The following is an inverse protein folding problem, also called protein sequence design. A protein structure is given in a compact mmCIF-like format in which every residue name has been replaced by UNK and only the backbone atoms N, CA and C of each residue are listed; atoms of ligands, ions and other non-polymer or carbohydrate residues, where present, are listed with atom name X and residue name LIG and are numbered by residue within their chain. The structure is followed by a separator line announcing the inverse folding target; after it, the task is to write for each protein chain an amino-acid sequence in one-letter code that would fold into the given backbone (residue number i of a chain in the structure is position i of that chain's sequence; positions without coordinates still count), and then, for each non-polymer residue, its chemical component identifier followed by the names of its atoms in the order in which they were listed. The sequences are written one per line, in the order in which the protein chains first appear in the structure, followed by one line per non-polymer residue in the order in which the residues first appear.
data_IF_390319811555
#
_entry.id   IF_390319811555
#
_cell.length_a   1.000
_cell.length_b   1.000
_cell.length_c   1.000
_cell.angle_alpha   90.00
_cell.angle_beta   90.00
_cell.angle_gamma   90.00
#
_symmetry.space_group_name_H-M   'P 1'
#
loop_
_entity.id
_entity.type
_entity.pdbx_description
1 polymer ?
#
# COMPACT_ATOMS: atom_id res chain seq x y z
N UNK A 1 25.46 61.21 -39.63
CA UNK A 1 24.33 61.22 -39.18
C UNK A 1 24.08 60.32 -38.07
N UNK A 2 23.83 59.73 -37.05
CA UNK A 2 23.43 58.87 -36.38
C UNK A 2 22.21 57.99 -36.05
N UNK A 3 22.37 56.75 -36.44
CA UNK A 3 20.72 56.18 -36.09
C UNK A 3 21.09 54.55 -35.37
N UNK A 4 20.96 54.55 -34.14
CA UNK A 4 21.72 52.92 -33.62
C UNK A 4 20.04 52.79 -34.09
N UNK A 5 20.46 51.24 -33.78
CA UNK A 5 19.28 50.02 -33.62
C UNK A 5 19.99 49.04 -32.83
N UNK A 6 19.03 48.96 -31.71
CA UNK A 6 19.23 47.75 -30.44
C UNK A 6 18.83 46.67 -31.23
N UNK A 7 18.90 45.91 -31.47
CA UNK A 7 18.23 44.59 -31.18
C UNK A 7 18.29 43.59 -30.20
N UNK A 8 16.84 43.66 -30.13
CA UNK A 8 16.18 42.99 -28.59
C UNK A 8 16.74 41.58 -28.69
N UNK A 9 16.96 40.67 -28.02
CA UNK A 9 17.09 39.26 -27.52
C UNK A 9 15.77 39.42 -27.02
N UNK A 10 14.69 38.44 -27.37
CA UNK A 10 13.35 38.06 -26.78
C UNK A 10 13.91 36.52 -26.75
N UNK A 11 13.72 36.34 -25.20
CA UNK A 11 13.78 34.24 -24.71
C UNK A 11 12.76 34.27 -24.85
N UNK A 12 12.11 33.13 -25.97
CA UNK A 12 10.67 32.47 -26.26
C UNK A 12 11.11 31.66 -25.01
N UNK A 13 9.68 32.53 -24.54
CA UNK A 13 8.99 31.56 -23.14
C UNK A 13 8.12 30.51 -23.72
N UNK A 14 8.09 29.52 -23.18
CA UNK A 14 7.37 28.32 -22.81
C UNK A 14 5.88 28.08 -23.32
N UNK A 15 6.07 27.56 -24.58
CA UNK A 15 4.33 27.48 -24.79
C UNK A 15 4.23 25.81 -24.12
N UNK A 16 3.80 25.70 -22.85
CA UNK A 16 3.31 24.35 -22.00
C UNK A 16 1.88 24.41 -21.31
N UNK A 17 1.89 25.90 -20.97
CA UNK A 17 0.06 26.17 -19.69
C UNK A 17 -1.09 25.85 -20.33
N UNK A 18 -1.38 25.91 -22.09
CA UNK A 18 -2.91 25.49 -22.16
C UNK A 18 -3.40 24.20 -21.63
N UNK A 19 -3.43 23.48 -21.71
CA UNK A 19 -3.78 21.76 -21.49
C UNK A 19 -4.04 21.84 -19.63
N UNK A 20 -3.21 22.22 -18.98
CA UNK A 20 -2.82 22.17 -17.25
C UNK A 20 -4.26 23.07 -16.71
N UNK A 21 -4.24 24.08 -17.65
CA UNK A 21 -5.37 25.02 -16.79
C UNK A 21 -7.09 24.72 -17.10
N UNK A 22 -6.86 23.70 -18.37
CA UNK A 22 -8.33 23.60 -18.47
C UNK A 22 -8.82 22.04 -17.73
N UNK A 23 -7.40 20.97 -17.49
CA UNK A 23 -7.65 20.69 -16.77
C UNK A 23 -7.92 20.74 -15.25
N UNK A 24 -7.49 21.74 -14.23
CA UNK A 24 -7.37 22.11 -13.41
C UNK A 24 -9.34 22.83 -13.09
N UNK A 25 -9.49 23.02 -14.01
CA UNK A 25 -10.87 23.89 -14.29
C UNK A 25 -11.74 22.72 -13.87
N UNK A 26 -11.39 21.74 -14.85
CA UNK A 26 -12.27 20.24 -14.86
C UNK A 26 -12.30 19.78 -13.17
N UNK A 27 -11.35 19.27 -12.93
CA UNK A 27 -11.17 18.97 -11.71
C UNK A 27 -11.90 19.54 -10.60
N UNK A 28 -11.45 21.06 -10.37
CA UNK A 28 -12.48 22.24 -9.49
C UNK A 28 -14.17 21.78 -9.65
N UNK A 29 -14.44 22.07 -10.68
CA UNK A 29 -15.54 21.57 -11.31
C UNK A 29 -16.45 20.20 -10.64
N UNK A 30 -15.66 19.02 -10.81
CA UNK A 30 -15.66 18.00 -10.40
C UNK A 30 -16.01 17.63 -8.56
N UNK A 31 -15.46 18.06 -8.06
CA UNK A 31 -14.91 18.48 -6.66
C UNK A 31 -16.03 19.42 -6.12
N UNK A 32 -16.23 20.63 -6.75
CA UNK A 32 -17.52 21.43 -6.46
C UNK A 32 -18.28 20.34 -6.31
N UNK A 33 -19.25 19.90 -7.72
CA UNK A 33 -20.36 19.03 -7.57
C UNK A 33 -20.47 17.58 -6.83
N UNK A 34 -19.55 17.58 -6.78
CA UNK A 34 -19.54 15.90 -5.56
C UNK A 34 -19.94 16.37 -4.17
N UNK A 35 -19.20 17.64 -3.80
CA UNK A 35 -19.41 17.92 -2.29
C UNK A 35 -21.28 18.64 -2.20
N UNK A 36 -21.34 19.08 -3.22
CA UNK A 36 -22.99 19.75 -3.48
C UNK A 36 -24.21 18.25 -3.68
N UNK A 37 -23.63 17.30 -4.07
CA UNK A 37 -24.62 16.02 -4.03
C UNK A 37 -24.98 15.80 -2.95
N UNK A 38 -26.19 15.71 -2.99
CA UNK A 38 -26.66 15.02 -1.69
C UNK A 38 -26.81 13.68 -1.89
N UNK A 39 -27.13 13.23 -3.07
CA UNK A 39 -27.37 11.89 -3.19
C UNK A 39 -26.42 10.85 -3.43
N UNK A 40 -26.15 9.59 -3.30
CA UNK A 40 -25.43 8.86 -2.90
C UNK A 40 -24.97 8.33 -4.77
N UNK A 41 -25.93 7.90 -5.40
CA UNK A 41 -25.89 7.92 -6.75
C UNK A 41 -25.83 9.26 -7.57
N UNK A 42 -25.60 10.43 -7.28
CA UNK A 42 -25.32 11.44 -8.06
C UNK A 42 -24.00 11.68 -7.58
N UNK A 43 -23.53 11.53 -6.67
CA UNK A 43 -21.90 10.84 -5.92
C UNK A 43 -20.93 10.20 -6.86
N UNK A 44 -21.65 9.14 -6.60
CA UNK A 44 -20.97 7.90 -8.04
C UNK A 44 -21.01 8.28 -9.27
N UNK A 45 -22.33 8.87 -9.80
CA UNK A 45 -22.27 9.27 -11.25
C UNK A 45 -20.94 10.44 -11.25
N UNK A 46 -21.01 11.68 -10.59
CA UNK A 46 -19.84 12.04 -10.93
C UNK A 46 -18.17 11.38 -10.30
N UNK A 47 -18.13 10.59 -9.60
CA UNK A 47 -16.95 9.79 -9.54
C UNK A 47 -16.79 9.18 -11.16
N UNK A 48 -17.53 8.47 -11.80
CA UNK A 48 -17.78 7.65 -12.94
C UNK A 48 -17.23 8.74 -14.10
N UNK A 49 -18.10 10.18 -14.16
CA UNK A 49 -17.54 10.84 -14.60
C UNK A 49 -16.00 11.23 -14.75
N UNK A 50 -15.42 11.54 -13.69
CA UNK A 50 -14.42 12.13 -13.63
C UNK A 50 -13.30 11.25 -14.02
N UNK A 51 -13.44 9.88 -13.86
CA UNK A 51 -12.81 8.84 -14.36
C UNK A 51 -12.20 8.78 -15.66
N UNK A 52 -13.34 8.99 -16.61
CA UNK A 52 -13.69 9.26 -18.17
C UNK A 52 -12.60 10.10 -18.53
N UNK A 53 -13.12 11.50 -17.86
CA UNK A 53 -12.11 12.73 -18.03
C UNK A 53 -10.80 12.88 -17.95
N UNK A 54 -10.26 11.31 -17.24
CA UNK A 54 -8.87 11.31 -17.00
C UNK A 54 -8.20 11.37 -15.88
N UNK A 55 -7.51 9.77 -15.43
CA UNK A 55 -7.38 9.21 -14.51
C UNK A 55 -6.21 9.51 -13.38
N UNK A 56 -5.04 9.89 -13.98
CA UNK A 56 -3.93 10.60 -13.53
C UNK A 56 -4.18 12.11 -12.67
N UNK A 57 -4.81 12.96 -13.45
CA UNK A 57 -4.74 14.43 -12.72
C UNK A 57 -5.65 14.47 -11.80
N UNK A 58 -7.15 13.32 -12.18
CA UNK A 58 -8.07 13.66 -10.66
C UNK A 58 -7.88 12.82 -9.38
N UNK A 59 -6.25 12.63 -9.19
CA UNK A 59 -6.09 12.15 -7.89
C UNK A 59 -6.79 12.69 -6.79
N UNK A 60 -6.91 14.08 -6.84
CA UNK A 60 -7.25 15.14 -5.13
C UNK A 60 -8.45 14.80 -5.34
N UNK A 61 -9.82 14.74 -6.78
CA UNK A 61 -11.09 13.84 -6.65
C UNK A 61 -11.29 12.72 -6.20
N UNK A 62 -10.27 11.58 -6.15
CA UNK A 62 -10.60 10.54 -5.50
C UNK A 62 -10.22 10.12 -4.03
N UNK A 63 -8.92 11.25 -4.04
CA UNK A 63 -8.74 11.45 -2.49
C UNK A 63 -9.98 11.88 -1.69
N UNK A 64 -10.98 13.17 -2.25
CA UNK A 64 -12.24 13.91 -2.14
C UNK A 64 -13.20 12.65 -1.76
N UNK A 65 -13.39 11.76 -2.37
CA UNK A 65 -14.23 10.27 -2.20
C UNK A 65 -14.03 9.74 -0.88
N UNK A 66 -12.91 9.13 -1.26
CA UNK A 66 -11.79 8.41 0.21
C UNK A 66 -12.25 9.16 1.54
N UNK A 67 -12.16 10.50 1.49
CA UNK A 67 -12.39 11.51 2.42
C UNK A 67 -13.83 11.45 3.10
N UNK A 68 -14.90 11.37 2.19
CA UNK A 68 -16.22 11.83 2.09
C UNK A 68 -16.68 10.15 2.60
N UNK A 69 -16.20 9.00 1.88
CA UNK A 69 -16.58 7.49 2.55
C UNK A 69 -16.09 7.37 4.08
N UNK A 70 -14.85 7.97 4.67
CA UNK A 70 -14.63 7.75 5.85
C UNK A 70 -15.52 8.58 6.76
N UNK A 71 -15.69 9.76 6.43
CA UNK A 71 -16.53 11.06 7.60
C UNK A 71 -17.92 10.08 7.56
N UNK A 72 -18.64 9.40 6.70
CA UNK A 72 -19.40 8.83 6.32
C UNK A 72 -19.61 7.34 6.49
N UNK A 73 -18.60 6.58 7.30
CA UNK A 73 -18.01 5.66 7.75
C UNK A 73 -19.77 4.39 8.05
N UNK A 74 -20.02 4.75 8.68
CA UNK A 74 -21.78 4.09 9.34
C UNK A 74 -22.71 3.54 7.65
N UNK A 75 -22.51 4.21 7.00
CA UNK A 75 -23.18 4.30 5.83
C UNK A 75 -22.53 2.74 5.14
N UNK A 76 -21.12 2.11 5.02
CA UNK A 76 -20.64 1.34 4.12
C UNK A 76 -21.61 -0.17 5.01
N UNK A 77 -22.13 0.03 5.98
CA UNK A 77 -22.70 -1.30 6.20
C UNK A 77 -24.49 -1.33 6.29
N UNK A 78 -24.66 -0.39 6.05
CA UNK A 78 -26.27 0.23 5.28
C UNK A 78 -26.37 0.19 4.02
N UNK A 79 -25.27 0.46 3.20
CA UNK A 79 -25.70 1.15 1.22
C UNK A 79 -24.57 0.67 0.81
N UNK A 80 -24.90 0.20 -0.30
CA UNK A 80 -25.08 -1.07 -1.07
C UNK A 80 -24.25 0.20 -2.38
N UNK A 81 -24.50 1.47 -2.35
CA UNK A 81 -23.64 2.54 -3.56
C UNK A 81 -22.52 3.27 -2.46
N UNK A 82 -22.25 3.42 -1.10
CA UNK A 82 -21.36 3.61 -0.43
C UNK A 82 -20.10 2.83 -0.83
N UNK A 83 -20.37 1.54 -0.73
CA UNK A 83 -19.10 0.84 -0.91
C UNK A 83 -19.05 0.60 -2.12
N UNK A 84 -19.97 0.81 -3.29
CA UNK A 84 -18.86 0.82 -4.98
C UNK A 84 -18.50 2.75 -4.66
N UNK A 85 -18.89 3.69 -4.02
CA UNK A 85 -18.23 4.34 -4.13
C UNK A 85 -17.13 4.39 -3.99
N UNK A 86 -16.72 3.72 -2.14
CA UNK A 86 -15.41 3.61 -1.46
C UNK A 86 -14.32 2.56 -2.89
N UNK A 87 -15.08 1.18 -2.68
CA UNK A 87 -14.14 0.62 -3.81
C UNK A 87 -13.95 1.13 -5.17
N UNK A 88 -14.34 1.98 -5.87
CA UNK A 88 -14.25 3.35 -6.84
C UNK A 88 -13.16 4.08 -6.58
N UNK A 89 -13.46 4.61 -5.24
CA UNK A 89 -12.22 5.49 -5.22
C UNK A 89 -10.83 5.35 -4.93
N UNK A 90 -10.92 3.81 -3.80
CA UNK A 90 -9.84 3.17 -3.33
C UNK A 90 -8.95 3.17 -4.60
N UNK A 91 -9.68 2.20 -5.56
CA UNK A 91 -8.82 1.94 -7.02
C UNK A 91 -8.30 2.79 -7.58
N UNK A 92 -8.95 4.04 -7.87
CA UNK A 92 -8.88 5.49 -8.33
C UNK A 92 -7.50 5.55 -8.15
N UNK A 93 -7.62 6.34 -6.62
CA UNK A 93 -6.25 6.38 -5.97
C UNK A 93 -4.85 6.25 -6.09
N UNK A 94 -5.28 4.67 -6.21
CA UNK A 94 -3.69 3.76 -6.70
C UNK A 94 -3.70 4.10 -8.27
N UNK A 95 -4.97 4.28 -9.02
CA UNK A 95 -4.49 4.25 -11.05
C UNK A 95 -3.67 5.64 -10.75
N UNK A 96 -4.13 6.65 -10.24
CA UNK A 96 -3.40 7.72 -10.07
C UNK A 96 -1.98 8.31 -9.64
N UNK A 97 -1.82 7.14 -8.58
CA UNK A 97 -0.52 7.28 -7.70
C UNK A 97 -0.86 8.32 -7.05
N UNK A 98 -1.82 8.65 -6.11
CA UNK A 98 -1.92 9.87 -5.34
C UNK A 98 -1.61 9.72 -3.94
N UNK A 99 -1.02 10.04 -3.19
CA UNK A 99 0.23 9.41 -2.54
C UNK A 99 -0.37 10.34 -1.48
N UNK A 100 -0.83 11.78 -0.70
CA UNK A 100 -1.76 11.97 -0.29
C UNK A 100 -2.76 11.48 0.14
N UNK A 101 -3.45 10.69 0.03
CA UNK A 101 -4.86 9.68 0.52
C UNK A 101 -4.07 8.94 0.84
N UNK A 102 -2.68 8.21 1.40
CA UNK A 102 -2.50 7.52 1.96
C UNK A 102 -3.01 6.94 3.46
N UNK A 103 -2.97 7.72 4.01
CA UNK A 103 -3.57 8.30 5.81
C UNK A 103 -5.23 8.10 5.45
N UNK A 104 -5.87 8.96 4.86
CA UNK A 104 -7.67 8.65 4.85
C UNK A 104 -7.53 7.09 3.89
N UNK A 105 -6.86 6.69 3.40
CA UNK A 105 -6.99 5.09 3.12
C UNK A 105 -6.84 4.13 4.26
N UNK A 106 -5.52 4.62 5.35
CA UNK A 106 -5.50 3.71 6.40
C UNK A 106 -6.43 4.11 7.31
N UNK A 107 -6.85 5.28 7.78
CA UNK A 107 -7.99 5.12 8.30
C UNK A 107 -9.04 4.56 7.97
N UNK A 108 -9.89 4.67 6.75
CA UNK A 108 -11.09 3.58 6.10
C UNK A 108 -10.29 2.16 6.46
N UNK A 109 -9.13 1.49 6.36
CA UNK A 109 -9.15 0.03 6.37
C UNK A 109 -9.27 -0.13 8.31
N UNK A 110 -8.62 0.71 9.10
CA UNK A 110 -8.66 0.28 10.36
C UNK A 110 -10.34 0.96 11.13
N UNK A 111 -11.25 1.44 9.97
CA UNK A 111 -12.78 1.84 10.79
C UNK A 111 -13.92 0.89 10.09
N UNK A 112 -12.97 0.06 9.19
CA UNK A 112 -13.92 -1.25 8.41
C UNK A 112 -13.82 -2.37 8.55
N UNK A 113 -14.73 -3.65 8.43
CA UNK A 113 -14.28 -5.18 8.24
C UNK A 113 -15.06 -5.64 7.17
N UNK A 114 -14.74 -4.81 5.96
CA UNK A 114 -15.41 -5.56 5.21
C UNK A 114 -14.04 -5.99 3.98
N UNK A 115 -14.03 -6.85 3.81
CA UNK A 115 -12.94 -7.80 3.06
C UNK A 115 -11.94 -7.54 2.21
N UNK A 116 -13.66 -6.94 0.79
CA UNK A 116 -13.37 -6.78 -0.35
C UNK A 116 -12.54 -5.19 0.19
N UNK A 117 -13.00 -4.63 0.51
CA UNK A 117 -12.79 -2.90 0.59
C UNK A 117 -11.13 -2.80 1.55
N UNK A 118 -11.45 -4.07 2.27
CA UNK A 118 -9.59 -3.96 2.88
C UNK A 118 -8.61 -4.42 2.11
N UNK A 119 -9.14 -5.33 1.42
CA UNK A 119 -7.61 -5.77 0.17
C UNK A 119 -7.39 -4.79 -0.91
N UNK A 120 -8.79 -4.49 -1.10
CA UNK A 120 -8.83 -2.75 -2.06
C UNK A 120 -7.40 -1.71 -1.55
N UNK A 121 -8.12 -1.61 0.00
CA UNK A 121 -6.96 -0.73 0.49
C UNK A 121 -5.33 -0.77 0.42
N UNK A 122 -5.08 -1.78 1.13
CA UNK A 122 -3.81 -2.81 1.13
C UNK A 122 -3.27 -2.67 -0.15
N UNK A 123 -3.74 -3.06 -0.97
CA UNK A 123 -3.46 -3.15 -2.48
C UNK A 123 -2.65 -1.52 -3.04
N UNK A 124 -4.10 -0.44 -2.53
CA UNK A 124 -3.68 0.73 -2.94
C UNK A 124 -2.45 1.17 -2.61
N UNK A 125 -2.20 0.65 -1.15
CA UNK A 125 -0.89 1.09 0.12
C UNK A 125 0.02 0.57 -0.60
N UNK A 126 -0.32 -0.18 -1.23
CA UNK A 126 1.36 -1.00 -1.65
C UNK A 126 1.62 -0.26 -2.55
N UNK A 127 1.37 0.62 -3.48
CA UNK A 127 1.61 1.45 -4.35
C UNK A 127 2.00 2.81 -3.73
N UNK A 128 0.92 3.32 -3.46
CA UNK A 128 0.99 5.02 -3.16
C UNK A 128 1.64 5.02 -1.71
N UNK A 129 1.95 4.18 -0.38
CA UNK A 129 2.87 4.28 0.82
C UNK A 129 3.91 4.06 0.29
N UNK A 130 4.84 3.99 -0.54
CA UNK A 130 5.90 4.13 -0.52
C UNK A 130 6.94 4.91 -0.03
N UNK A 131 7.40 4.10 0.94
CA UNK A 131 8.45 4.54 2.16
C UNK A 131 7.83 5.60 3.72
N UNK A 132 6.36 5.07 3.41
CA UNK A 132 6.13 5.85 4.51
C UNK A 132 6.24 5.06 5.69
N UNK A 133 6.71 5.14 6.63
CA UNK A 133 7.23 4.44 8.10
C UNK A 133 6.04 4.77 8.80
N UNK A 134 5.08 5.82 8.94
CA UNK A 134 3.78 5.22 9.50
C UNK A 134 2.89 4.14 8.78
N UNK A 135 3.09 4.55 7.73
CA UNK A 135 1.76 3.12 6.94
C UNK A 135 2.40 2.01 7.05
N UNK A 136 3.82 1.98 6.63
CA UNK A 136 4.26 0.72 6.99
C UNK A 136 3.74 -0.19 8.23
N UNK A 137 4.55 0.91 9.38
CA UNK A 137 4.16 0.68 10.76
C UNK A 137 2.88 -0.13 11.04
N UNK A 138 2.01 0.66 10.77
CA UNK A 138 0.29 0.12 10.95
C UNK A 138 0.31 -0.84 10.20
N UNK A 139 0.90 -1.27 9.08
CA UNK A 139 0.35 -2.71 8.45
C UNK A 139 1.41 -3.77 9.35
N UNK A 140 2.31 -3.51 9.67
CA UNK A 140 3.08 -4.78 10.49
C UNK A 140 2.47 -4.61 11.71
N UNK A 141 2.13 -3.78 12.66
CA UNK A 141 1.60 -3.49 13.82
C UNK A 141 0.02 -4.42 13.52
N UNK A 142 -0.87 -3.81 12.87
CA UNK A 142 -2.13 -4.97 12.11
C UNK A 142 -1.62 -6.63 11.46
N UNK A 143 -0.64 -7.03 11.05
CA UNK A 143 -0.55 -8.51 10.51
C UNK A 143 0.07 -9.14 12.07
N UNK A 144 0.84 -8.20 12.51
CA UNK A 144 1.40 -8.93 14.02
C UNK A 144 0.40 -9.20 15.04
N UNK A 145 -0.18 -8.21 14.89
CA UNK A 145 -2.10 -9.00 15.99
C UNK A 145 -3.11 -9.77 15.19
N UNK A 146 -2.87 -10.19 13.46
CA UNK A 146 -3.55 -11.05 13.24
C UNK A 146 -2.65 -12.55 13.74
N UNK A 147 -1.59 -12.56 13.33
CA UNK A 147 -0.51 -13.99 13.68
C UNK A 147 -0.69 -14.35 15.27
N UNK A 148 -1.02 -12.66 16.23
CA UNK A 148 -1.47 -13.08 17.51
C UNK A 148 -2.57 -14.11 17.97
N UNK A 149 -3.66 -13.25 16.94
CA UNK A 149 -4.83 -14.04 17.12
C UNK A 149 -4.68 -15.54 16.48
N UNK A 150 -4.45 -15.57 15.69
CA UNK A 150 -4.31 -17.48 14.78
C UNK A 150 -3.65 -18.22 15.84
N UNK A 151 -2.69 -17.79 17.01
CA UNK A 151 -2.01 -18.07 18.16
C UNK A 151 -2.68 -18.43 19.07
N UNK A 152 -3.43 -17.86 19.65
CA UNK A 152 -5.23 -17.89 19.77
C UNK A 152 -6.19 -18.58 19.87
N UNK A 153 -6.01 -19.51 18.71
CA UNK A 153 -6.98 -20.47 18.30
C UNK A 153 -8.50 -19.15 17.56
N UNK A 154 -8.01 -17.95 17.04
CA UNK A 154 -8.91 -16.97 16.04
C UNK A 154 -8.64 -17.30 15.32
N UNK A 155 -9.51 -17.31 14.07
CA UNK A 155 -9.15 -17.32 12.43
C UNK A 155 -9.36 -15.94 12.04
N UNK A 156 -8.28 -15.64 11.55
CA UNK A 156 -8.11 -13.73 11.04
C UNK A 156 -9.05 -14.46 9.86
N UNK A 157 -9.02 -13.34 9.19
CA UNK A 157 -9.52 -12.97 7.74
C UNK A 157 -8.13 -13.11 6.77
N UNK A 158 -8.34 -14.71 6.17
CA UNK A 158 -7.21 -14.99 5.31
C UNK A 158 -6.98 -14.51 4.14
N UNK A 159 -7.60 -13.87 3.42
CA UNK A 159 -7.58 -12.42 2.52
C UNK A 159 -7.34 -11.26 2.53
N UNK A 160 -7.24 -10.93 3.73
CA UNK A 160 -6.92 -9.81 4.38
C UNK A 160 -5.68 -9.97 4.71
N UNK A 161 -5.08 -10.94 5.40
CA UNK A 161 -3.67 -11.28 5.79
C UNK A 161 -2.84 -11.46 4.27
N UNK A 162 -3.14 -12.28 3.33
CA UNK A 162 -2.06 -12.45 2.10
C UNK A 162 -2.04 -11.11 1.41
N UNK A 163 -3.46 -10.48 1.22
CA UNK A 163 -3.14 -8.73 0.67
C UNK A 163 -2.06 -8.04 1.77
N UNK A 164 -2.31 -7.98 3.02
CA UNK A 164 -1.13 -7.17 3.90
C UNK A 164 -0.02 -7.90 3.89
N UNK A 165 0.37 -9.08 3.68
CA UNK A 165 2.03 -10.24 3.26
C UNK A 165 2.51 -8.98 2.06
N UNK A 166 1.30 -9.49 1.12
CA UNK A 166 1.84 -8.96 -0.39
C UNK A 166 2.02 -7.68 -0.50
N UNK A 167 1.42 -6.62 -0.15
CA UNK A 167 1.56 -5.08 0.48
C UNK A 167 3.25 -4.75 0.80
N UNK A 168 3.12 -5.58 2.26
CA UNK A 168 4.46 -5.63 3.14
C UNK A 168 5.62 -5.92 1.88
N UNK A 169 5.45 -7.16 1.21
CA UNK A 169 6.86 -7.36 0.45
C UNK A 169 6.67 -6.57 -0.66
N UNK A 170 5.78 -5.45 -1.13
CA UNK A 170 5.98 -4.69 -2.38
C UNK A 170 6.30 -3.26 -1.34
N UNK A 171 6.38 -3.03 -0.50
CA UNK A 171 6.82 -1.65 0.23
C UNK A 171 8.42 -2.32 0.90
N UNK A 172 8.38 -3.33 0.85
CA UNK A 172 9.90 -4.04 0.74
C UNK A 172 11.01 -3.42 2.43
N UNK A 173 10.62 -2.92 2.87
CA UNK A 173 10.77 -2.23 4.20
C UNK A 173 11.73 -3.43 5.34
N UNK A 174 12.76 -3.34 5.52
CA UNK A 174 13.26 -4.32 6.14
C UNK A 174 12.28 -4.57 7.68
N UNK A 175 12.05 -3.34 8.82
CA UNK A 175 11.17 -3.67 9.56
C UNK A 175 9.70 -4.80 9.49
N UNK A 176 9.61 -4.96 8.34
CA UNK A 176 8.35 -5.97 8.29
C UNK A 176 9.05 -7.53 8.27
N UNK A 177 10.38 -7.43 8.42
CA UNK A 177 11.10 -9.05 8.44
C UNK A 177 10.17 -9.67 9.86
N UNK A 178 10.24 -9.12 10.84
CA UNK A 178 9.61 -10.55 12.40
C UNK A 178 8.33 -10.50 11.88
N UNK A 179 7.73 -9.63 11.28
CA UNK A 179 6.04 -9.73 11.21
C UNK A 179 5.50 -10.82 10.12
N UNK A 180 6.51 -10.71 9.13
CA UNK A 180 6.54 -11.83 7.80
C UNK A 180 6.88 -13.30 8.12
N UNK A 181 8.29 -13.15 8.63
CA UNK A 181 8.73 -14.64 9.16
C UNK A 181 7.96 -15.09 10.19
N UNK A 182 7.15 -14.39 11.31
CA UNK A 182 5.87 -15.11 12.25
C UNK A 182 4.71 -15.87 11.57
N UNK A 183 4.37 -14.43 10.51
CA UNK A 183 3.10 -15.32 9.12
C UNK A 183 3.93 -16.41 8.53
N UNK A 184 4.57 -16.76 8.59
CA UNK A 184 5.28 -17.73 7.49
C UNK A 184 5.60 -18.99 8.27
N UNK A 185 5.50 -18.92 9.59
CA UNK A 185 5.75 -20.02 10.59
C UNK A 185 4.48 -20.72 10.93
N UNK A 186 3.38 -19.59 11.54
CA UNK A 186 2.14 -19.95 11.78
C UNK A 186 1.31 -20.31 10.62
N UNK A 187 1.92 -21.18 9.04
CA UNK A 187 1.62 -21.74 8.45
C UNK A 187 -0.23 -21.93 8.18
N UNK A 188 -0.74 -20.41 8.25
CA UNK A 188 -2.04 -20.15 7.74
C UNK A 188 -2.70 -20.95 7.29
N UNK A 189 -1.74 -20.85 5.78
CA UNK A 189 -2.03 -21.77 4.35
C UNK A 189 -1.06 -21.95 3.64
N UNK A 190 -1.08 -22.77 2.58
CA UNK A 190 0.27 -22.52 1.93
C UNK A 190 0.11 -21.44 0.90
N UNK A 191 -0.78 -21.12 0.54
CA UNK A 191 -0.61 -19.87 -0.16
C UNK A 191 0.34 -18.65 0.95
N UNK A 192 -0.38 -18.40 1.84
CA UNK A 192 -0.13 -17.34 2.31
C UNK A 192 1.52 -17.51 3.19
N UNK A 193 2.17 -18.84 3.36
CA UNK A 193 3.12 -19.17 4.17
C UNK A 193 4.20 -19.05 2.21
N UNK A 194 3.65 -19.30 1.14
CA UNK A 194 4.43 -18.90 0.76
C UNK A 194 4.66 -17.38 -0.13
N UNK A 195 3.22 -16.48 0.06
CA UNK A 195 3.30 -15.27 -0.04
C UNK A 195 4.62 -14.31 0.40
N UNK A 196 4.33 -14.96 2.75
CA UNK A 196 5.26 -14.58 3.42
C UNK A 196 6.42 -14.97 2.90
N UNK A 197 7.05 -16.00 2.61
CA UNK A 197 8.34 -16.42 2.24
C UNK A 197 9.04 -15.77 0.83
N UNK A 198 7.91 -15.18 0.17
CA UNK A 198 8.15 -14.55 -1.26
C UNK A 198 8.46 -12.93 -0.66
N UNK A 199 7.75 -12.14 0.08
CA UNK A 199 8.13 -10.89 0.45
C UNK A 199 8.90 -10.76 1.38
N UNK A 200 9.44 -12.09 2.73
CA UNK A 200 10.97 -11.91 3.16
C UNK A 200 12.13 -11.61 2.07
N UNK A 201 11.94 -12.27 1.23
CA UNK A 201 13.04 -12.24 -0.21
C UNK A 201 13.39 -11.29 -1.00
N UNK A 202 12.02 -10.31 -0.72
CA UNK A 202 11.79 -9.35 -1.05
C UNK A 202 12.35 -7.70 -0.53
N UNK A 203 12.39 -7.98 1.01
CA UNK A 203 12.82 -6.92 1.59
C UNK A 203 14.48 -6.48 1.81
N UNK A 204 14.60 -5.40 1.73
CA UNK A 204 15.40 -4.24 1.25
C UNK A 204 16.44 -4.21 2.48
N UNK A 205 17.53 -4.18 2.32
CA UNK A 205 18.85 -4.58 3.94
C UNK A 205 18.85 -5.74 4.01
N UNK A 206 19.48 -5.83 5.37
CA UNK A 206 20.99 -7.12 5.36
C UNK A 206 19.73 -8.47 6.04
N UNK A 207 18.97 -9.26 5.16
CA UNK A 207 18.46 -10.26 5.12
C UNK A 207 19.18 -11.45 6.09
N UNK A 208 20.32 -11.71 5.45
CA UNK A 208 21.20 -12.12 5.99
C UNK A 208 21.57 -12.21 7.92
N UNK A 209 22.05 -10.92 8.27
CA UNK A 209 21.62 -10.47 9.54
C UNK A 209 20.49 -10.37 10.26
N UNK A 210 19.09 -10.43 9.60
CA UNK A 210 18.01 -10.75 10.21
C UNK A 210 17.79 -12.59 10.02
N UNK A 211 18.22 -13.00 9.51
CA UNK A 211 18.09 -14.72 9.61
C UNK A 211 19.31 -15.00 10.63
N UNK A 212 20.50 -14.21 10.82
CA UNK A 212 21.24 -14.81 11.87
C UNK A 212 20.73 -14.65 13.31
N UNK A 213 20.02 -13.56 13.30
CA UNK A 213 19.12 -12.69 14.58
C UNK A 213 18.14 -13.97 15.07
N UNK A 214 17.49 -14.98 14.00
CA UNK A 214 16.94 -15.73 14.46
C UNK A 214 17.07 -16.75 15.05
N UNK A 215 18.41 -17.14 13.96
CA UNK A 215 18.68 -18.61 14.40
C UNK A 215 19.92 -18.89 15.95
N UNK A 216 20.21 -17.27 16.10
CA UNK A 216 20.88 -16.60 18.02
C UNK A 216 19.70 -17.41 18.77
N UNK A 217 18.68 -16.49 18.27
CA UNK A 217 17.79 -15.81 19.79
C UNK A 217 16.60 -16.77 19.55
N UNK A 218 15.78 -17.45 18.57
CA UNK A 218 14.82 -17.89 18.17
C UNK A 218 14.39 -19.43 18.67
N UNK A 219 13.36 -19.83 18.91
CA UNK A 219 12.64 -21.25 19.07
C UNK A 219 13.42 -22.23 18.58
N UNK A 220 13.61 -24.10 18.75
CA UNK A 220 14.29 -24.31 17.96
C UNK A 220 13.43 -24.36 16.42
N UNK A 221 11.68 -24.39 16.37
CA UNK A 221 11.51 -24.10 15.26
C UNK A 221 11.97 -23.45 14.62
N UNK A 222 12.02 -21.83 14.90
CA UNK A 222 12.37 -20.50 14.46
C UNK A 222 13.46 -20.59 13.73
N UNK A 223 14.71 -21.51 14.31
CA UNK A 223 16.06 -21.40 14.27
C UNK A 223 16.19 -22.49 12.79
N UNK A 224 15.23 -23.68 12.83
CA UNK A 224 15.44 -24.80 11.59
C UNK A 224 14.37 -24.06 10.39
N UNK A 225 13.56 -23.41 10.49
CA UNK A 225 12.93 -22.51 9.47
C UNK A 225 13.74 -21.15 8.95
N UNK A 226 14.75 -20.49 9.68
CA UNK A 226 15.68 -19.27 9.35
C UNK A 226 17.04 -20.36 8.69
N UNK A 227 17.29 -21.32 8.85
CA UNK A 227 18.52 -21.98 8.36
C UNK A 227 17.65 -22.69 7.53
N UNK A 228 16.71 -22.97 7.25
CA UNK A 228 16.79 -23.90 5.77
C UNK A 228 15.75 -22.47 4.78
N UNK A 229 15.72 -21.40 5.45
CA UNK A 229 16.12 -20.43 3.75
C UNK A 229 17.05 -19.86 3.79
N UNK A 230 18.13 -19.90 4.78
CA UNK A 230 19.39 -19.59 4.27
C UNK A 230 20.42 -20.48 3.32
N UNK A 231 19.99 -21.60 3.56
CA UNK A 231 20.27 -23.13 2.73
C UNK A 231 19.81 -22.51 1.35
N UNK A 232 18.50 -22.88 1.39
CA UNK A 232 17.55 -22.76 0.23
C UNK A 232 17.44 -21.45 -0.74
N UNK A 233 18.36 -20.22 -0.13
CA UNK A 233 18.78 -18.83 -0.95
C UNK A 233 20.05 -19.22 -1.78
N UNK A 234 19.83 -19.18 -3.04
CA UNK A 234 20.93 -19.08 -3.96
C UNK A 234 20.97 -18.06 -3.91
N UNK A 235 20.83 -16.46 -3.45
CA UNK A 235 21.10 -15.01 -3.48
C UNK A 235 22.29 -14.97 -2.44
N UNK A 236 22.43 -16.03 -1.28
CA UNK A 236 23.16 -16.26 -0.16
C UNK A 236 24.65 -16.98 -0.47
N UNK A 237 25.98 -16.51 -0.24
CA UNK A 237 27.01 -16.98 -0.60
C UNK A 237 27.48 -17.94 0.55
N UNK A 238 28.10 -19.11 -0.37
CA UNK A 238 28.30 -20.65 0.63
C UNK A 238 28.88 -20.23 1.84
N UNK A 239 30.34 -18.67 2.24
CA UNK A 239 30.47 -18.75 3.11
C UNK A 239 29.27 -18.28 4.34
N UNK A 240 28.46 -18.05 3.80
CA UNK A 240 27.47 -17.41 4.47
C UNK A 240 26.30 -18.22 4.80
N UNK A 241 26.15 -19.47 4.39
CA UNK A 241 25.64 -20.76 4.22
C UNK A 241 26.18 -21.57 5.70
N UNK A 242 27.34 -21.78 5.77
CA UNK A 242 28.20 -22.42 6.52
C UNK A 242 27.97 -21.67 7.47
N UNK A 243 28.61 -20.43 7.86
CA UNK A 243 28.31 -19.73 9.19
C UNK A 243 26.92 -19.67 9.81
N UNK A 244 26.16 -20.11 9.00
CA UNK A 244 24.38 -20.30 9.16
C UNK A 244 24.57 -21.51 10.14
N UNK A 245 25.22 -22.70 9.90
CA UNK A 245 25.12 -23.97 10.01
C UNK A 245 25.95 -24.02 11.05
N UNK A 246 27.17 -23.25 11.60
CA UNK A 246 27.62 -23.56 12.59
C UNK A 246 26.99 -23.09 13.90
N UNK A 247 26.61 -21.73 13.83
CA UNK A 247 25.36 -20.71 14.41
C UNK A 247 23.72 -21.61 14.89
N UNK A 248 24.03 -22.72 14.41
CA UNK A 248 22.43 -23.49 14.69
C UNK A 248 23.24 -24.65 14.62
N UNK A 249 24.57 -24.93 15.15
CA UNK A 249 24.99 -25.79 16.04
C UNK A 249 25.23 -25.88 17.33
N UNK A 250 25.67 -24.62 17.60
CA UNK A 250 25.31 -23.82 19.52
C UNK A 250 24.10 -23.81 20.18
#
# INVERSE_FOLDING_TARGET
MRKSFLGVVFPLLIAVGLGAQDTQILLDTFKSNFKKAEELSVKLRILQDSIKAGSHDMGSMYHLAVDYVVDNSSLLDTESLMKEIALLAVQQVKEAGYDAAKYSLWRLFRNNSDTTLRVSILNSLGVIAQRDSRIIKGIIEWLSSQNFMLGGKTNPDNQVVAEAVKTLGTLKDSSAFHALFTTMELKYSKQITSLAKQALLSLEGELKANLMGVIRNGTISDKVAALRMVVQNDKLEDNHKAEAAELALE
#
